data_IF_151445416806
#
_entry.id   IF_151445416806
#
_cell.length_a   1.000
_cell.length_b   1.000
_cell.length_c   1.000
_cell.angle_alpha   90.00
_cell.angle_beta   90.00
_cell.angle_gamma   90.00
#
_symmetry.space_group_name_H-M   'P 1'
#
loop_
_entity.id
_entity.type
_entity.pdbx_description
1 polymer ?
#
# COMPACT_ATOMS: atom_id res chain seq x y z
N UNK A 1 -29.81 11.55 7.98
CA UNK A 1 -28.26 10.88 7.47
C UNK A 1 -27.43 11.25 8.28
N UNK A 2 -26.69 10.93 9.13
CA UNK A 2 -26.23 11.49 10.27
C UNK A 2 -25.04 11.78 9.19
N UNK A 3 -23.82 13.12 9.43
CA UNK A 3 -22.60 13.25 9.29
C UNK A 3 -21.99 13.32 10.64
N UNK A 4 -20.77 12.43 9.85
CA UNK A 4 -20.03 11.74 10.90
C UNK A 4 -17.98 12.81 10.74
N UNK A 5 -17.80 13.77 11.21
CA UNK A 5 -16.16 14.40 11.47
C UNK A 5 -15.42 13.24 11.85
N UNK A 6 -15.05 12.38 10.90
CA UNK A 6 -13.84 11.50 11.26
C UNK A 6 -13.14 10.94 9.70
N UNK A 7 -11.68 10.37 9.92
CA UNK A 7 -11.30 10.32 8.75
C UNK A 7 -11.50 8.94 8.49
N UNK A 8 -11.45 8.79 7.45
CA UNK A 8 -11.76 7.26 6.63
C UNK A 8 -11.38 6.11 7.23
N UNK A 9 -10.35 6.94 7.06
CA UNK A 9 -8.46 6.23 7.26
C UNK A 9 -9.26 5.03 8.65
N UNK A 10 -9.72 5.57 9.62
CA UNK A 10 -10.37 5.20 11.23
C UNK A 10 -11.11 4.12 10.70
N UNK A 11 -11.65 4.07 9.37
CA UNK A 11 -12.70 2.93 9.33
C UNK A 11 -12.61 1.92 8.03
N UNK A 12 -11.70 1.25 8.41
CA UNK A 12 -10.98 0.57 7.07
C UNK A 12 -12.23 -0.59 6.46
N UNK A 13 -13.02 -1.04 7.05
CA UNK A 13 -14.20 -1.56 6.31
C UNK A 13 -14.68 -0.26 5.03
N UNK A 14 -15.60 0.78 5.65
CA UNK A 14 -15.67 1.67 5.03
C UNK A 14 -14.91 2.11 3.70
N UNK A 15 -13.23 1.92 3.98
CA UNK A 15 -12.34 2.58 3.07
C UNK A 15 -12.32 1.27 2.08
N UNK A 16 -12.38 0.22 2.80
CA UNK A 16 -12.27 -0.99 1.93
C UNK A 16 -13.38 -1.25 0.68
N UNK A 17 -14.92 -0.85 1.15
CA UNK A 17 -15.42 -0.18 0.67
C UNK A 17 -15.39 -0.09 -0.94
N UNK A 18 -14.96 1.20 -0.66
CA UNK A 18 -14.33 2.56 -1.86
C UNK A 18 -13.52 2.21 -2.36
N UNK A 19 -12.45 1.28 -2.24
CA UNK A 19 -11.12 1.42 -2.57
C UNK A 19 -10.74 0.19 -3.36
N UNK A 20 -11.09 -0.78 -2.40
CA UNK A 20 -10.98 -2.27 -2.19
C UNK A 20 -11.78 -3.66 -3.51
N UNK A 21 -12.39 -2.52 -3.56
CA UNK A 21 -13.15 -3.69 -4.73
C UNK A 21 -12.25 -3.90 -6.69
N UNK A 22 -11.29 -3.18 -6.54
CA UNK A 22 -11.04 -3.14 -8.28
C UNK A 22 -9.55 -3.11 -7.99
N UNK A 23 -8.81 -4.01 -7.99
CA UNK A 23 -7.48 -3.93 -7.99
C UNK A 23 -6.45 -4.63 -9.28
N UNK A 24 -7.37 -5.17 -10.06
CA UNK A 24 -6.95 -6.14 -11.10
C UNK A 24 -5.92 -5.32 -11.88
N UNK A 25 -5.65 -4.65 -12.12
CA UNK A 25 -5.05 -3.81 -13.48
C UNK A 25 -3.44 -3.18 -12.40
N UNK A 26 -3.85 -2.80 -10.98
CA UNK A 26 -2.76 -2.58 -10.35
C UNK A 26 -1.89 -3.58 -10.06
N UNK A 27 -2.31 -4.53 -10.06
CA UNK A 27 -2.28 -6.42 -9.75
C UNK A 27 -1.19 -6.84 -11.06
N UNK A 28 -1.96 -6.56 -11.99
CA UNK A 28 -1.32 -6.86 -13.71
C UNK A 28 0.17 -6.08 -13.41
N UNK A 29 -0.24 -4.87 -13.49
CA UNK A 29 1.05 -3.82 -13.24
C UNK A 29 2.01 -4.25 -12.38
N UNK A 30 2.09 -4.68 -11.36
CA UNK A 30 2.82 -4.80 -10.47
C UNK A 30 3.45 -6.05 -11.23
N UNK A 31 2.89 -7.06 -11.48
CA UNK A 31 3.30 -8.61 -11.65
C UNK A 31 4.11 -8.10 -13.41
N UNK A 32 3.61 -7.39 -13.87
CA UNK A 32 4.54 -6.79 -15.01
C UNK A 32 6.02 -6.11 -15.20
N UNK A 33 5.86 -5.13 -13.95
CA UNK A 33 7.25 -4.63 -13.40
C UNK A 33 8.01 -5.51 -13.22
N UNK A 34 7.49 -6.67 -12.34
CA UNK A 34 8.47 -7.90 -11.64
C UNK A 34 9.41 -8.51 -12.99
N UNK A 35 8.50 -8.98 -14.04
CA UNK A 35 8.85 -9.32 -15.02
C UNK A 35 9.98 -8.50 -15.84
N UNK A 36 9.43 -7.44 -16.23
CA UNK A 36 10.06 -6.36 -17.27
C UNK A 36 11.21 -5.84 -16.46
N UNK A 37 11.22 -5.72 -14.68
CA UNK A 37 12.68 -5.07 -14.47
C UNK A 37 13.69 -6.16 -13.70
N UNK A 38 12.92 -7.06 -13.06
CA UNK A 38 13.31 -7.97 -12.36
C UNK A 38 13.80 -9.43 -12.64
N UNK A 39 12.98 -9.82 -14.32
CA UNK A 39 12.81 -10.80 -14.81
C UNK A 39 12.08 -12.33 -14.60
N UNK A 40 10.83 -11.30 -13.48
CA UNK A 40 9.99 -12.34 -12.75
C UNK A 40 10.64 -12.95 -11.50
N UNK A 41 12.01 -12.88 -11.03
CA UNK A 41 12.32 -13.34 -10.27
C UNK A 41 12.20 -12.90 -8.47
N UNK A 42 11.39 -11.65 -8.79
CA UNK A 42 11.34 -10.82 -7.84
C UNK A 42 10.00 -12.09 -6.91
N UNK A 43 10.11 -12.67 -5.32
CA UNK A 43 8.80 -13.07 -5.04
C UNK A 43 8.76 -12.34 -3.74
N UNK A 44 9.50 -12.06 -3.05
CA UNK A 44 9.38 -11.29 -1.43
C UNK A 44 9.29 -9.91 -1.74
N UNK A 45 7.91 -9.02 -1.80
CA UNK A 45 7.23 -7.67 -2.05
C UNK A 45 7.16 -7.23 -0.33
N UNK A 46 6.81 -5.87 -0.65
CA UNK A 46 6.54 -5.23 0.66
C UNK A 46 5.92 -4.26 0.61
N UNK A 47 4.60 -3.62 0.98
CA UNK A 47 3.65 -2.43 1.08
C UNK A 47 3.84 -1.50 2.23
N UNK A 48 5.36 -0.82 1.98
CA UNK A 48 4.69 0.42 2.97
C UNK A 48 3.41 1.21 2.93
N UNK A 49 2.92 1.95 4.13
CA UNK A 49 1.37 1.82 4.08
C UNK A 49 0.17 1.59 3.43
N UNK A 50 0.49 0.10 3.59
CA UNK A 50 -0.40 -1.26 2.90
C UNK A 50 -2.31 -1.01 3.29
N UNK A 51 -2.51 -0.33 4.49
CA UNK A 51 -3.90 0.24 4.65
C UNK A 51 -4.50 -1.20 4.57
N UNK A 52 -5.65 -1.52 4.36
CA UNK A 52 -6.47 -2.78 4.63
C UNK A 52 -6.24 -3.92 3.89
N UNK A 53 -4.67 -3.86 3.13
CA UNK A 53 -3.73 -5.01 2.75
C UNK A 53 -4.41 -5.64 1.42
N UNK A 54 -4.91 -4.50 0.41
CA UNK A 54 -6.06 -5.10 -0.44
C UNK A 54 -5.20 -5.89 -1.81
N UNK A 55 -4.00 -4.61 -2.11
CA UNK A 55 -2.52 -5.23 -3.06
C UNK A 55 -2.04 -6.68 -2.48
N UNK A 56 -2.15 -6.74 -0.94
CA UNK A 56 -0.90 -7.66 -0.51
C UNK A 56 -1.95 -9.01 -0.96
N UNK A 57 -2.72 -8.41 -0.35
CA UNK A 57 -3.66 -9.97 -0.49
C UNK A 57 -3.92 -10.43 -2.02
N UNK A 58 -3.57 -9.26 -2.77
CA UNK A 58 -4.28 -10.08 -4.33
C UNK A 58 -2.60 -10.41 -4.36
N UNK A 59 -1.27 -10.16 -3.82
CA UNK A 59 -0.54 -10.96 -4.56
C UNK A 59 0.35 -11.78 -3.88
N UNK A 60 -0.73 -11.94 -2.60
CA UNK A 60 -0.54 -13.05 -1.34
C UNK A 60 -0.67 -14.49 -2.29
N UNK A 61 -2.48 -13.94 -3.17
CA UNK A 61 -2.71 -15.28 -3.63
C UNK A 61 -2.30 -16.02 -5.12
N UNK A 62 -1.96 -14.89 -5.62
CA UNK A 62 -0.39 -14.89 -6.84
C UNK A 62 1.18 -15.62 -6.50
N UNK A 63 0.87 -16.35 -5.03
CA UNK A 63 2.22 -16.61 -4.77
C UNK A 63 3.54 -16.11 -4.52
N UNK A 64 3.17 -14.72 -4.12
CA UNK A 64 4.19 -13.86 -3.47
C UNK A 64 4.27 -13.54 -2.24
N UNK A 65 5.24 -13.84 -2.05
CA UNK A 65 5.97 -13.66 0.09
C UNK A 65 5.67 -12.09 0.05
N UNK A 66 4.38 -11.90 1.04
CA UNK A 66 4.03 -10.03 0.90
C UNK A 66 3.85 -9.55 2.12
N UNK A 67 4.52 -8.87 2.62
CA UNK A 67 4.38 -8.08 3.97
C UNK A 67 4.40 -6.35 3.69
N UNK A 68 3.84 -5.90 5.12
CA UNK A 68 3.57 -4.22 4.64
C UNK A 68 3.39 -3.86 6.24
N UNK A 69 3.37 -2.96 6.26
CA UNK A 69 3.40 -1.88 7.50
C UNK A 69 2.40 -0.86 7.24
N UNK A 70 1.28 -0.26 8.25
CA UNK A 70 0.25 0.87 8.09
C UNK A 70 1.16 1.37 9.64
N UNK A 71 0.62 2.83 9.48
CA UNK A 71 0.88 3.82 10.90
C UNK A 71 -0.94 3.20 11.67
N UNK A 72 -2.11 2.84 10.65
CA UNK A 72 -3.20 2.52 11.21
C UNK A 72 -3.40 1.62 11.48
N UNK A 73 -3.29 1.16 12.80
CA UNK A 73 -3.62 -0.32 13.90
C UNK A 73 -5.21 -0.55 13.50
N UNK A 74 -6.36 -0.58 12.83
CA UNK A 74 -6.82 -0.96 12.58
C UNK A 74 -7.31 -1.17 10.86
N UNK A 75 -6.46 -0.71 10.09
CA UNK A 75 -6.18 -1.03 8.84
C UNK A 75 -5.32 -2.17 8.90
N UNK A 76 -4.42 -2.20 9.89
CA UNK A 76 -3.07 -3.33 9.76
C UNK A 76 -4.31 -4.50 10.33
N UNK A 77 -5.23 -4.32 11.34
CA UNK A 77 -6.02 -5.41 12.16
C UNK A 77 -6.45 -6.17 10.84
N UNK A 78 -7.67 -5.02 10.38
CA UNK A 78 -8.34 -5.50 8.57
C UNK A 78 -7.72 -6.17 8.10
N UNK A 79 -6.44 -5.64 7.60
CA UNK A 79 -5.86 -6.72 6.53
C UNK A 79 -5.66 -8.02 6.95
N UNK A 80 -4.90 -8.46 7.98
CA UNK A 80 -4.59 -9.79 8.71
C UNK A 80 -5.43 -10.47 9.26
N UNK A 81 -7.20 -9.75 9.45
CA UNK A 81 -8.01 -10.49 9.50
C UNK A 81 -8.41 -10.53 8.14
N UNK A 82 -8.46 -10.42 7.16
CA UNK A 82 -8.20 -10.86 5.80
C UNK A 82 -7.63 -11.61 5.38
N UNK A 83 -6.15 -11.74 5.59
CA UNK A 83 -5.23 -13.38 5.59
C UNK A 83 -5.73 -14.09 5.99
N UNK A 84 -6.10 -14.35 7.27
CA UNK A 84 -6.67 -15.31 8.14
C UNK A 84 -7.73 -15.50 7.62
N UNK A 85 -9.02 -15.23 7.21
CA UNK A 85 -10.37 -15.25 6.50
C UNK A 85 -9.98 -16.12 5.66
N UNK A 86 -8.64 -15.96 4.86
CA UNK A 86 -8.61 -16.93 3.52
C UNK A 86 -7.33 -17.69 3.47
N UNK A 87 -7.17 -18.73 4.72
CA UNK A 87 -6.29 -19.60 4.50
C UNK A 87 -4.61 -18.72 4.73
N UNK A 88 -4.48 -17.51 5.03
CA UNK A 88 -3.25 -17.16 4.67
C UNK A 88 -2.44 -16.58 6.15
N UNK A 89 -0.93 -16.44 6.01
CA UNK A 89 -0.67 -15.91 7.25
C UNK A 89 -0.89 -14.45 7.37
N UNK A 90 -0.97 -13.68 8.56
CA UNK A 90 -0.81 -12.33 8.58
C UNK A 90 0.34 -11.81 8.39
N UNK A 91 0.82 -11.13 8.02
CA UNK A 91 2.43 -10.30 7.65
C UNK A 91 2.18 -9.09 7.67
N UNK A 92 0.91 -8.16 8.23
CA UNK A 92 1.18 -6.80 8.27
C UNK A 92 1.65 -6.03 9.78
N UNK A 93 2.19 -5.09 10.35
CA UNK A 93 2.39 -4.68 11.48
C UNK A 93 2.42 -3.11 11.26
N UNK A 94 1.94 -2.54 12.76
CA UNK A 94 1.68 -1.25 13.07
C UNK A 94 3.25 -0.62 12.74
N UNK A 95 3.34 0.62 11.78
CA UNK A 95 5.29 0.92 11.83
C UNK A 95 4.45 2.18 10.98
N UNK A 96 6.23 3.48 10.96
CA UNK A 96 6.06 4.27 10.38
C UNK A 96 7.06 4.09 9.25
N UNK A 97 6.41 4.61 7.95
CA UNK A 97 7.09 4.07 7.24
C UNK A 97 8.56 4.80 6.73
N UNK A 98 8.50 6.05 7.94
CA UNK A 98 9.42 6.85 7.02
C UNK A 98 10.63 6.08 8.40
N UNK A 99 10.62 5.12 9.28
CA UNK A 99 11.53 4.72 10.13
C UNK A 99 10.35 3.49 10.32
N UNK A 100 11.17 2.20 10.03
CA UNK A 100 11.09 1.09 10.44
C UNK A 100 12.25 -0.03 10.29
N UNK A 101 12.37 -1.36 11.13
CA UNK A 101 12.98 -2.49 11.05
C UNK A 101 12.43 -3.46 10.49
N UNK A 102 12.65 -3.83 8.67
CA UNK A 102 11.96 -5.82 8.81
C UNK A 102 13.46 -6.64 8.82
N UNK A 103 12.67 -7.82 9.13
CA UNK A 103 13.93 -8.91 10.01
C UNK A 103 14.57 -9.51 8.46
N UNK A 104 14.08 -9.08 7.18
CA UNK A 104 14.62 -9.24 5.88
C UNK A 104 14.48 -8.41 5.29
N UNK A 105 15.23 -8.40 4.19
CA UNK A 105 15.22 -7.59 2.64
C UNK A 105 14.19 -8.26 2.28
N UNK A 106 13.39 -7.40 0.90
CA UNK A 106 12.73 -7.56 0.03
C UNK A 106 13.34 -7.52 -1.36
N UNK A 107 12.77 -7.99 -2.01
CA UNK A 107 13.33 -8.07 -4.09
C UNK A 107 12.49 -6.57 -4.71
N UNK A 108 10.98 -6.46 -3.84
CA UNK A 108 10.33 -5.44 -4.73
C UNK A 108 9.53 -4.75 -3.64
N UNK A 109 9.58 -3.56 -3.37
CA UNK A 109 8.23 -2.67 -2.48
C UNK A 109 7.96 -2.14 -3.77
N UNK A 110 6.67 -1.33 -3.15
CA UNK A 110 5.31 -0.43 -3.60
C UNK A 110 4.73 0.01 -3.13
N UNK A 111 4.63 1.33 -3.62
CA UNK A 111 3.42 2.40 -2.51
C UNK A 111 3.01 2.64 -3.96
N UNK A 112 1.39 2.85 -4.23
CA UNK A 112 1.17 2.93 -5.84
C UNK A 112 -0.16 3.95 -5.33
N UNK A 113 -1.07 3.73 -4.09
CA UNK A 113 -2.21 4.93 -4.23
C UNK A 113 -1.89 6.48 -3.79
N UNK A 114 -0.78 7.15 -4.07
CA UNK A 114 -0.43 8.12 -3.54
C UNK A 114 0.53 8.68 -1.66
N UNK A 115 0.81 7.88 -1.05
CA UNK A 115 0.70 7.54 -0.04
C UNK A 115 1.92 8.45 0.18
N UNK A 116 3.15 8.01 -0.71
CA UNK A 116 4.09 8.95 -0.37
C UNK A 116 3.85 10.20 0.36
N UNK A 117 2.89 10.84 -0.35
CA UNK A 117 2.62 12.47 0.10
C UNK A 117 1.96 12.76 1.70
N UNK A 118 1.74 11.66 2.30
CA UNK A 118 1.32 12.40 3.54
C UNK A 118 3.03 12.30 4.62
N UNK A 119 4.14 11.75 3.94
CA UNK A 119 5.39 12.39 4.36
C UNK A 119 5.37 13.92 3.65
N UNK A 120 5.03 15.07 4.69
CA UNK A 120 4.62 16.31 4.63
C UNK A 120 6.21 16.64 4.38
N UNK A 121 7.37 16.69 4.74
CA UNK A 121 8.40 17.60 5.36
C UNK A 121 9.52 16.41 4.53
N UNK A 122 10.11 17.36 4.11
CA UNK A 122 11.78 16.92 3.32
C UNK A 122 12.47 15.67 4.21
N UNK A 123 12.57 15.92 5.39
CA UNK A 123 13.32 15.35 5.89
C UNK A 123 12.64 13.86 6.13
N UNK A 124 11.09 13.63 6.40
CA UNK A 124 10.68 12.47 6.50
C UNK A 124 10.23 11.76 5.16
N UNK A 125 10.44 12.42 4.22
CA UNK A 125 10.57 11.89 2.68
C UNK A 125 12.11 10.92 2.26
N UNK A 126 12.71 11.71 2.54
CA UNK A 126 14.56 11.38 3.21
C UNK A 126 14.50 10.01 3.37
N UNK A 127 13.99 10.46 4.97
CA UNK A 127 14.18 9.25 5.83
C UNK A 127 13.80 7.86 5.52
N UNK A 128 12.30 8.06 4.90
CA UNK A 128 11.55 6.84 4.28
C UNK A 128 12.00 6.51 2.78
N UNK A 129 12.93 7.18 2.33
CA UNK A 129 13.56 6.72 0.67
C UNK A 129 14.98 5.63 1.71
N UNK A 130 15.54 6.71 2.60
CA UNK A 130 16.78 5.72 3.03
C UNK A 130 16.07 4.34 3.99
N UNK A 131 15.30 4.79 4.32
CA UNK A 131 14.47 3.33 5.15
C UNK A 131 14.62 2.42 4.40
N UNK A 132 13.46 2.53 2.71
CA UNK A 132 13.33 1.49 2.14
C UNK A 132 14.98 1.07 1.39
N UNK A 133 16.18 1.95 1.06
CA UNK A 133 16.87 1.30 0.20
C UNK A 133 17.80 0.41 1.38
N UNK A 134 17.67 0.65 2.71
CA UNK A 134 18.13 -0.17 3.53
C UNK A 134 17.57 -1.53 3.70
N UNK A 135 16.15 -1.69 3.28
CA UNK A 135 15.39 -2.72 3.72
C UNK A 135 15.37 -3.52 2.08
N UNK A 136 15.69 -2.74 0.66
CA UNK A 136 15.60 -3.44 -0.32
C UNK A 136 16.69 -3.96 -0.57
N UNK A 137 16.91 -5.34 -1.24
CA UNK A 137 18.15 -6.41 -1.76
C UNK A 137 19.05 -5.15 -2.39
N UNK A 138 20.03 -5.74 -2.87
CA UNK A 138 20.81 -4.77 -3.47
C UNK A 138 20.28 -5.81 -5.04
N UNK A 139 19.92 -4.51 -6.03
CA UNK A 139 19.13 -5.15 -7.12
C UNK A 139 17.82 -4.98 -7.47
N UNK A 140 17.35 -5.18 -6.03
CA UNK A 140 15.84 -4.71 -6.01
C UNK A 140 15.02 -3.68 -6.29
N UNK A 141 13.94 -3.21 -6.23
CA UNK A 141 12.94 -2.50 -7.07
C UNK A 141 12.32 -1.62 -6.18
N UNK A 142 12.30 0.08 -5.74
CA UNK A 142 11.15 0.39 -4.89
C UNK A 142 10.06 1.33 -6.06
N UNK A 143 9.11 0.94 -5.77
CA UNK A 143 8.45 1.90 -7.15
C UNK A 143 7.48 2.76 -6.12
N UNK A 144 7.74 4.36 -6.52
CA UNK A 144 6.06 5.06 -5.90
C UNK A 144 5.34 5.49 -7.44
N UNK A 145 3.70 5.38 -6.32
CA UNK A 145 3.07 6.19 -7.15
C UNK A 145 2.85 7.32 -6.85
N UNK A 146 2.75 8.73 -7.68
CA UNK A 146 2.65 10.30 -6.99
C UNK A 146 1.27 10.54 -8.39
N UNK A 147 0.05 11.12 -7.87
CA UNK A 147 -0.46 12.10 -8.40
C UNK A 147 0.22 13.25 -8.94
N UNK A 148 0.13 13.41 -10.31
CA UNK A 148 1.02 14.88 -10.42
C UNK A 148 0.02 16.00 -10.41
N UNK A 149 0.43 17.41 -9.56
CA UNK A 149 -0.25 18.53 -9.71
C UNK A 149 -0.41 19.47 -11.05
N UNK A 150 -1.92 18.85 -11.69
CA UNK A 150 -2.02 19.64 -13.18
C UNK A 150 -1.09 20.97 -13.20
N UNK A 151 -0.87 21.39 -14.29
CA UNK A 151 0.43 22.99 -14.45
C UNK A 151 -0.29 23.66 -15.01
N UNK A 152 -1.67 23.80 -15.67
CA UNK A 152 -3.03 24.20 -16.48
C UNK A 152 -4.20 24.30 -16.08
N UNK A 153 -4.12 23.91 -14.88
CA UNK A 153 -5.75 23.83 -13.70
C UNK A 153 -5.40 24.16 -12.62
N UNK A 154 -6.54 24.82 -11.91
CA UNK A 154 -6.23 25.01 -10.63
C UNK A 154 -6.30 23.74 -10.04
N UNK A 155 -5.84 23.26 -9.20
CA UNK A 155 -5.94 22.01 -8.06
C UNK A 155 -7.13 21.89 -7.56
N UNK A 156 -7.98 21.06 -7.52
CA UNK A 156 -9.01 20.34 -7.23
C UNK A 156 -8.92 20.13 -5.35
N UNK A 157 -9.57 20.81 -4.78
CA UNK A 157 -9.46 21.32 -2.80
C UNK A 157 -10.24 20.15 -2.55
N UNK A 158 -11.58 19.39 -3.04
CA UNK A 158 -12.36 18.64 -2.50
C UNK A 158 -12.22 17.17 -3.75
N UNK A 159 -12.27 16.08 -2.84
CA UNK A 159 -12.82 15.32 -3.95
C UNK A 159 -14.14 14.18 -3.45
N UNK A 160 -14.59 13.73 -3.38
CA UNK A 160 -15.87 13.00 -3.35
C UNK A 160 -15.97 11.27 -3.77
N UNK A 161 -16.03 10.81 -3.34
CA UNK A 161 -16.27 8.95 -3.70
C UNK A 161 -17.59 8.36 -3.36
N UNK A 162 -18.28 7.72 -4.44
CA UNK A 162 -19.09 7.23 -3.42
C UNK A 162 -19.25 5.72 -3.92
N UNK A 163 -19.21 4.43 -2.96
CA UNK A 163 -19.50 2.96 -3.39
C UNK A 163 -20.78 2.56 -2.49
N UNK A 164 -21.25 1.65 -3.60
CA UNK A 164 -22.25 0.82 -3.36
C UNK A 164 -22.20 -0.85 -3.59
N UNK A 165 -21.91 -1.69 -2.48
CA UNK A 165 -22.42 -3.22 -2.90
C UNK A 165 -23.26 -3.57 -2.80
N UNK A 166 -23.84 -4.29 -4.31
CA UNK A 166 -24.84 -5.06 -4.50
C UNK A 166 -25.07 -5.88 -3.80
N UNK A 167 -26.69 -5.64 -3.46
CA UNK A 167 -27.00 -7.22 -3.29
C UNK A 167 -26.89 -8.48 -3.88
#
# INVERSE_FOLDING_TARGET
>A
METVNESIYDHPRYYDLVFGTDCAAELKFLCEINNAFLKGKAKRLFEPACGTGRLMYGLAKRGFEIEGIDLNKQAVDFSNARFKRHGLNPTAWVADMADFKASRKWDMAFNTINSFRHLTTHSSAVSHLECMARQTRQGGLYLIGLHLTPTTAEPTETESWAARRGH
#
